data_IF_462245037729
#
_entry.id   IF_462245037729
#
_cell.length_a   1.000
_cell.length_b   1.000
_cell.length_c   1.000
_cell.angle_alpha   90.00
_cell.angle_beta   90.00
_cell.angle_gamma   90.00
#
_symmetry.space_group_name_H-M   'P 1'
#
loop_
_entity.id
_entity.type
_entity.pdbx_description
1 polymer ?
#
# COMPACT_ATOMS: atom_id res chain seq x y z
N UNK A 1 10.17 -7.70 6.45
CA UNK A 1 8.74 -8.30 6.02
C UNK A 1 7.81 -7.24 5.61
N UNK A 2 7.24 -6.64 6.61
CA UNK A 2 5.73 -5.94 7.04
C UNK A 2 5.63 -5.06 5.24
N UNK A 3 6.74 -4.53 5.01
CA UNK A 3 6.35 -3.48 3.86
C UNK A 3 6.09 -4.31 2.61
N UNK A 4 6.73 -5.74 2.49
CA UNK A 4 6.69 -6.67 1.16
C UNK A 4 5.22 -6.87 1.19
N UNK A 5 4.72 -7.69 2.62
CA UNK A 5 3.56 -8.09 2.66
C UNK A 5 2.20 -6.96 2.25
N UNK A 6 2.63 -6.17 2.88
CA UNK A 6 1.59 -4.75 2.78
C UNK A 6 0.95 -4.58 1.39
N UNK A 7 2.00 -4.57 0.23
CA UNK A 7 2.37 -4.26 -0.83
C UNK A 7 1.64 -5.09 -1.75
N UNK A 8 1.46 -6.61 -1.45
CA UNK A 8 1.66 -7.42 -1.81
C UNK A 8 -0.08 -7.67 -2.02
N UNK A 9 -0.50 -7.59 -0.83
CA UNK A 9 -2.02 -7.46 -0.50
C UNK A 9 -2.79 -6.49 -1.30
N UNK A 10 -2.49 -5.16 -1.23
CA UNK A 10 -2.83 -4.11 -1.28
C UNK A 10 -2.91 -4.39 -3.18
N UNK A 11 -2.30 -5.02 -3.99
CA UNK A 11 -1.76 -5.15 -5.29
C UNK A 11 -2.43 -6.61 -5.88
N UNK A 12 -3.19 -7.05 -4.69
CA UNK A 12 -3.46 -8.58 -4.84
C UNK A 12 -5.27 -8.34 -5.64
N UNK A 13 -6.00 -7.46 -5.22
CA UNK A 13 -7.56 -6.90 -5.83
C UNK A 13 -7.57 -5.39 -5.17
N UNK A 14 -8.99 -5.14 -6.31
CA UNK A 14 -9.27 -3.79 -5.92
C UNK A 14 -10.02 -3.72 -4.28
N UNK A 15 -10.60 -4.75 -4.21
CA UNK A 15 -10.89 -4.50 -2.39
C UNK A 15 -9.77 -4.15 -1.59
N UNK A 16 -8.92 -5.52 -1.64
CA UNK A 16 -8.05 -4.94 -0.93
C UNK A 16 -6.65 -4.19 -0.97
N UNK A 17 -7.31 -3.23 -2.01
CA UNK A 17 -6.25 -2.14 -2.15
C UNK A 17 -6.52 -1.03 -1.41
N UNK A 18 -7.91 -0.56 -1.20
CA UNK A 18 -8.55 0.25 -0.50
C UNK A 18 -8.14 0.46 0.77
N UNK A 19 -8.28 -1.63 1.28
CA UNK A 19 -7.85 -1.44 2.97
C UNK A 19 -6.25 -0.99 3.62
N UNK A 20 -5.37 -1.53 2.26
CA UNK A 20 -3.98 -1.76 2.54
C UNK A 20 -2.95 -0.36 2.11
N UNK A 21 -4.15 0.29 1.13
CA UNK A 21 -3.68 1.81 1.14
C UNK A 21 -4.36 2.47 2.17
N UNK A 22 -5.12 2.60 3.45
CA UNK A 22 -5.63 3.36 4.47
C UNK A 22 -4.79 2.85 5.69
N UNK A 23 -4.19 1.56 5.43
CA UNK A 23 -3.17 1.03 6.45
C UNK A 23 -1.60 1.97 6.30
N UNK A 24 -1.77 2.22 5.07
CA UNK A 24 -0.24 2.32 4.18
C UNK A 24 -0.18 4.03 4.54
N UNK A 25 -1.32 4.54 4.39
CA UNK A 25 -1.43 6.04 4.73
C UNK A 25 -1.19 6.52 6.50
N UNK A 26 -2.28 5.32 7.42
CA UNK A 26 -1.98 5.54 8.69
C UNK A 26 -0.37 4.97 9.31
N UNK A 27 0.13 4.43 9.29
CA UNK A 27 1.78 3.93 9.12
C UNK A 27 2.33 5.04 8.81
N UNK A 28 2.40 5.75 7.71
CA UNK A 28 2.67 6.90 7.06
C UNK A 28 2.94 7.65 8.24
N UNK A 29 2.11 8.32 8.84
CA UNK A 29 1.67 9.23 10.19
C UNK A 29 2.45 9.06 11.34
N UNK A 30 2.45 7.97 11.65
CA UNK A 30 3.25 7.18 12.73
C UNK A 30 4.48 7.64 13.42
N UNK A 31 4.42 7.83 14.70
CA UNK A 31 5.64 8.58 15.34
C UNK A 31 6.94 7.90 15.26
N UNK A 32 6.91 6.21 15.42
CA UNK A 32 7.49 5.16 14.84
C UNK A 32 8.46 5.13 13.84
N UNK A 33 9.62 5.40 13.67
CA UNK A 33 10.36 5.75 12.22
C UNK A 33 10.35 4.62 11.21
N UNK A 34 10.15 2.89 12.10
CA UNK A 34 10.18 2.49 11.03
C UNK A 34 8.57 2.09 10.45
N UNK A 35 7.41 1.98 11.19
CA UNK A 35 6.38 2.17 10.97
C UNK A 35 5.86 3.07 9.54
N UNK A 36 6.38 4.78 10.08
CA UNK A 36 6.74 5.84 8.94
C UNK A 36 7.28 5.44 8.08
N UNK A 37 8.33 4.47 8.13
CA UNK A 37 8.91 4.00 6.64
C UNK A 37 8.72 3.37 5.60
N UNK A 38 7.66 2.10 6.18
CA UNK A 38 6.97 1.21 5.94
C UNK A 38 5.75 1.62 5.08
N UNK A 39 5.19 2.78 5.94
CA UNK A 39 3.69 3.11 5.52
C UNK A 39 3.99 4.37 3.80
N UNK A 40 4.88 4.95 4.04
CA UNK A 40 5.39 5.99 3.26
C UNK A 40 5.82 5.06 1.82
N UNK A 41 6.49 3.66 1.75
CA UNK A 41 7.03 3.21 0.68
C UNK A 41 5.79 2.34 0.07
N UNK A 42 4.73 1.76 1.35
CA UNK A 42 3.82 1.40 0.72
C UNK A 42 2.82 1.89 0.23
N UNK A 43 2.68 3.17 0.50
CA UNK A 43 1.51 4.21 0.17
C UNK A 43 1.90 4.75 -1.40
N UNK A 44 2.98 4.97 -1.23
CA UNK A 44 3.76 5.50 -2.73
C UNK A 44 3.12 4.51 -3.80
N UNK A 45 3.74 3.23 -3.47
CA UNK A 45 3.29 2.28 -4.97
C UNK A 45 2.07 1.98 -5.02
N UNK A 46 1.42 1.61 -3.94
CA UNK A 46 -0.31 1.37 -4.25
C UNK A 46 -0.87 2.76 -4.89
N UNK A 47 0.16 3.90 -4.74
CA UNK A 47 -0.81 5.48 -5.07
C UNK A 47 -0.22 5.49 -6.81
N UNK A 48 0.74 4.38 -7.11
CA UNK A 48 1.45 4.94 -8.46
C UNK A 48 0.38 4.21 -9.56
N UNK A 49 0.13 5.16 -10.20
CA UNK A 49 -0.28 4.85 -11.76
C UNK A 49 -0.42 3.51 -12.25
N UNK A 50 0.70 3.12 -12.73
CA UNK A 50 0.73 1.71 -12.80
C UNK A 50 0.43 0.80 -12.27
N UNK A 51 0.07 0.61 -10.80
CA UNK A 51 -0.15 -0.33 -9.83
C UNK A 51 -1.45 0.04 -10.01
N UNK A 52 -2.32 1.01 -9.98
CA UNK A 52 -3.16 1.36 -10.33
C UNK A 52 -4.44 1.02 -11.93
N UNK A 53 -3.67 1.06 -12.86
CA UNK A 53 -4.04 0.61 -14.37
C UNK A 53 -3.84 -1.38 -14.14
N UNK A 54 -3.00 -1.32 -13.63
CA UNK A 54 -2.83 -3.06 -13.33
C UNK A 54 -3.90 -3.55 -12.54
N UNK A 55 -4.47 -3.02 -11.91
CA UNK A 55 -5.15 -3.56 -10.83
C UNK A 55 -6.60 -3.59 -11.39
N UNK A 56 -6.80 -2.15 -11.95
CA UNK A 56 -8.28 -1.86 -12.35
C UNK A 56 -8.26 -2.74 -13.64
N UNK A 57 -7.09 -3.17 -14.64
CA UNK A 57 -7.68 -4.70 -15.72
C UNK A 57 -7.74 -5.91 -14.83
N UNK A 58 -7.32 -5.93 -13.58
CA UNK A 58 -7.55 -7.45 -12.88
C UNK A 58 -9.03 -7.47 -12.19
N UNK A 59 -9.51 -6.63 -11.77
CA UNK A 59 -11.52 -6.84 -12.05
C UNK A 59 -12.37 -6.59 -12.65
#
# INVERSE_FOLDING_TARGET
AVNWALRSIGKRSMNLHGAALALAQKLAGSTDKTARWIGKDAARELSDVKTLERLARKG
#
